data_IF_913287454271
#
_entry.id   IF_913287454271
#
_cell.length_a   1.000
_cell.length_b   1.000
_cell.length_c   1.000
_cell.angle_alpha   90.00
_cell.angle_beta   90.00
_cell.angle_gamma   90.00
#
_symmetry.space_group_name_H-M   'P 1'
#
loop_
_entity.id
_entity.type
_entity.pdbx_description
1 polymer ?
#
# COMPACT_ATOMS: atom_id res chain seq x y z
N UNK A 1 13.81 15.05 -5.79
CA UNK A 1 14.57 14.84 -5.48
C UNK A 1 14.77 14.53 -3.89
N UNK A 2 14.79 13.24 -3.36
CA UNK A 2 14.81 12.82 -2.26
C UNK A 2 15.49 13.89 -1.21
N UNK A 3 14.77 13.81 0.11
CA UNK A 3 15.74 14.30 1.43
C UNK A 3 15.99 13.06 2.13
N UNK A 4 17.08 13.35 2.79
CA UNK A 4 17.59 12.66 4.53
C UNK A 4 16.17 12.86 5.26
N UNK A 5 15.93 11.80 5.79
CA UNK A 5 14.77 11.91 6.91
C UNK A 5 15.69 12.21 7.93
N UNK A 6 15.11 13.41 8.97
CA UNK A 6 15.98 13.29 10.27
C UNK A 6 15.69 12.47 11.37
N UNK A 7 16.39 11.88 12.02
CA UNK A 7 16.61 10.52 13.11
C UNK A 7 15.51 10.23 13.29
N UNK A 8 15.02 8.93 12.88
CA UNK A 8 13.67 8.36 13.67
C UNK A 8 12.74 8.75 12.77
N UNK A 9 12.49 9.57 11.91
CA UNK A 9 11.46 10.33 11.08
C UNK A 9 11.11 9.31 10.20
N UNK A 10 11.54 8.68 9.79
CA UNK A 10 11.52 7.08 8.49
C UNK A 10 11.48 5.57 9.40
N UNK A 11 9.88 4.82 9.42
CA UNK A 11 9.77 4.09 10.18
C UNK A 11 10.02 3.08 8.66
N UNK A 12 10.78 1.67 9.27
CA UNK A 12 11.18 0.74 8.36
C UNK A 12 11.24 -0.73 8.56
N UNK A 13 9.56 -0.93 9.56
CA UNK A 13 9.23 -2.02 9.87
C UNK A 13 8.47 -2.67 8.37
N UNK A 14 8.66 -3.22 8.24
CA UNK A 14 7.81 -4.12 6.92
C UNK A 14 8.84 -4.14 5.79
N UNK A 15 10.00 -3.47 6.22
CA UNK A 15 11.05 -3.50 4.72
C UNK A 15 10.64 -2.11 4.16
N UNK A 16 10.08 -1.26 4.58
CA UNK A 16 9.86 -0.04 4.18
C UNK A 16 10.81 1.05 3.90
N UNK A 17 11.16 1.61 2.51
CA UNK A 17 12.18 1.56 2.42
C UNK A 17 12.43 3.90 2.59
N UNK A 18 13.33 4.11 3.09
CA UNK A 18 13.55 5.86 3.35
C UNK A 18 13.96 6.61 1.82
N UNK A 19 13.76 7.47 1.70
CA UNK A 19 14.40 8.73 0.84
C UNK A 19 15.64 8.68 0.83
N UNK A 20 16.37 8.51 0.05
CA UNK A 20 17.89 8.96 0.24
C UNK A 20 18.23 10.41 -0.80
N UNK A 21 19.36 11.09 -0.51
CA UNK A 21 19.32 12.22 -0.73
C UNK A 21 20.26 12.52 -1.82
N UNK A 22 19.48 13.16 -2.66
CA UNK A 22 19.98 13.27 -4.28
C UNK A 22 19.60 12.26 -4.68
N UNK A 23 18.96 11.33 -4.82
CA UNK A 23 18.05 9.91 -5.62
C UNK A 23 16.93 11.12 -6.42
N UNK A 24 16.53 10.59 -7.55
CA UNK A 24 14.92 11.00 -8.16
C UNK A 24 14.03 9.54 -8.33
N UNK A 25 13.31 9.84 -7.58
CA UNK A 25 12.06 9.03 -7.39
C UNK A 25 10.79 9.07 -8.50
N UNK A 26 10.77 8.56 -9.19
CA UNK A 26 9.60 8.42 -10.31
C UNK A 26 8.12 8.65 -9.66
N UNK A 27 7.51 9.46 -9.95
CA UNK A 27 5.70 10.23 -9.39
C UNK A 27 4.79 9.22 -10.78
N UNK A 28 3.43 9.03 -10.27
CA UNK A 28 2.53 8.83 -11.43
C UNK A 28 1.44 9.34 -10.38
N UNK A 29 0.45 9.56 -11.83
CA UNK A 29 -0.87 10.09 -11.67
C UNK A 29 -1.77 9.27 -11.92
N UNK A 30 -1.29 8.00 -12.85
CA UNK A 30 -1.90 7.12 -13.36
C UNK A 30 -1.59 5.86 -13.01
N UNK A 31 -2.48 4.61 -13.02
CA UNK A 31 -2.05 3.25 -12.55
C UNK A 31 -2.61 1.89 -14.10
N UNK A 32 -1.88 0.98 -14.01
CA UNK A 32 -2.48 0.20 -15.13
C UNK A 32 -4.07 0.00 -15.57
N UNK A 33 -4.24 -0.02 -16.71
CA UNK A 33 -5.71 -0.02 -16.88
C UNK A 33 -6.34 -1.43 -15.72
N UNK A 34 -7.63 -1.07 -15.17
CA UNK A 34 -8.57 -1.96 -14.11
C UNK A 34 -9.39 -2.63 -15.11
N UNK A 35 -9.52 -4.24 -15.08
CA UNK A 35 -9.80 -5.30 -15.67
C UNK A 35 -10.66 -6.11 -14.64
N UNK A 36 -11.08 -7.44 -14.82
CA UNK A 36 -11.87 -8.32 -14.05
C UNK A 36 -10.33 -9.58 -13.29
N UNK A 37 -9.30 -9.40 -14.02
CA UNK A 37 -8.34 -9.68 -13.43
C UNK A 37 -6.82 -8.64 -13.30
N UNK A 38 -7.21 -7.72 -12.71
CA UNK A 38 -5.83 -6.64 -13.02
C UNK A 38 -4.65 -7.38 -12.30
N UNK A 39 -3.64 -6.99 -12.85
CA UNK A 39 -2.19 -7.27 -12.50
C UNK A 39 -1.69 -6.40 -11.43
N UNK A 40 -1.39 -6.28 -10.66
CA UNK A 40 -0.59 -5.46 -9.41
C UNK A 40 0.88 -6.69 -8.50
N UNK A 41 1.29 -5.64 -7.81
CA UNK A 41 1.98 -6.31 -6.85
C UNK A 41 1.87 -5.89 -5.61
N UNK A 42 1.13 -6.87 -4.61
CA UNK A 42 0.92 -6.86 -3.29
C UNK A 42 1.90 -6.24 -2.84
N UNK A 43 1.78 -5.19 -2.08
CA UNK A 43 3.07 -5.48 -0.27
C UNK A 43 2.82 -5.22 0.61
N UNK A 44 3.27 -5.18 2.00
CA UNK A 44 2.96 -5.06 2.95
C UNK A 44 3.13 -3.41 3.58
N UNK A 45 1.90 -3.68 4.50
CA UNK A 45 1.96 -2.19 5.20
C UNK A 45 0.64 -2.50 6.58
N UNK A 46 1.28 -1.65 7.73
CA UNK A 46 0.72 -1.63 8.76
C UNK A 46 -0.51 -0.04 8.68
N UNK A 47 -1.41 -0.47 9.22
CA UNK A 47 -2.67 0.73 9.27
C UNK A 47 -3.10 0.89 10.33
N UNK A 48 -2.12 0.27 11.43
CA UNK A 48 -2.49 0.31 12.91
C UNK A 48 -1.60 1.41 13.68
N UNK A 49 -1.95 2.57 14.59
CA UNK A 49 -1.55 3.84 14.77
C UNK A 49 -0.26 3.21 15.19
N UNK A 50 1.37 4.06 14.45
CA UNK A 50 2.41 3.94 14.55
C UNK A 50 2.90 2.66 14.07
N UNK A 51 2.01 1.79 13.47
CA UNK A 51 2.55 1.51 12.20
C UNK A 51 3.48 2.02 11.52
N UNK A 52 3.95 1.67 10.06
CA UNK A 52 4.59 2.21 8.85
C UNK A 52 3.70 2.80 7.74
N UNK A 53 2.43 2.78 7.88
CA UNK A 53 1.58 3.48 7.06
C UNK A 53 1.43 5.23 7.57
N UNK A 54 1.81 4.88 8.65
CA UNK A 54 2.62 6.49 9.39
C UNK A 54 0.69 7.49 9.64
N UNK A 55 -0.04 7.72 9.09
CA UNK A 55 -0.74 8.65 9.31
C UNK A 55 -2.46 7.79 9.64
N UNK A 56 -3.60 8.15 9.89
CA UNK A 56 -4.68 7.13 9.72
C UNK A 56 -5.46 7.51 8.26
N UNK A 57 -5.92 6.23 8.09
CA UNK A 57 -6.38 5.77 6.21
C UNK A 57 -7.45 7.22 5.64
N UNK A 58 -7.08 7.54 4.63
CA UNK A 58 -7.86 8.66 3.92
C UNK A 58 -9.11 8.44 3.99
N UNK A 59 -9.74 7.28 3.41
CA UNK A 59 -11.04 7.11 3.19
C UNK A 59 -11.92 7.28 4.45
N UNK A 60 -11.15 7.37 5.71
CA UNK A 60 -12.57 7.20 6.90
C UNK A 60 -11.37 8.16 8.32
N UNK A 61 -10.48 8.46 7.58
CA UNK A 61 -9.70 9.26 9.17
C UNK A 61 -9.15 8.55 10.14
N UNK A 62 -9.11 6.92 9.98
CA UNK A 62 -8.98 6.21 11.16
C UNK A 62 -7.51 5.06 10.63
N UNK A 63 -6.80 4.65 12.07
CA UNK A 63 -6.61 3.78 11.99
C UNK A 63 -7.16 2.12 11.84
N UNK A 64 -6.69 1.16 11.07
CA UNK A 64 -7.32 -0.23 10.89
C UNK A 64 -5.97 -1.39 11.64
N UNK A 65 -6.76 -2.29 12.10
CA UNK A 65 -5.82 -3.69 12.68
C UNK A 65 -5.18 -4.15 12.02
N UNK A 66 -3.98 -4.56 11.76
CA UNK A 66 -3.31 -5.78 11.13
C UNK A 66 -3.90 -7.06 11.09
N UNK A 67 -4.91 -7.36 12.01
CA UNK A 67 -5.81 -8.34 11.79
C UNK A 67 -7.42 -8.37 11.33
N UNK A 68 -7.27 -7.27 10.58
CA UNK A 68 -8.32 -6.60 9.59
C UNK A 68 -7.81 -6.64 8.06
N UNK A 69 -8.70 -7.82 7.01
CA UNK A 69 -8.15 -7.22 5.59
C UNK A 69 -8.57 -6.22 5.16
N UNK A 70 -7.79 -5.33 5.24
CA UNK A 70 -7.84 -3.63 4.47
C UNK A 70 -6.83 -3.72 4.12
N UNK A 71 -6.52 -2.75 2.59
CA UNK A 71 -5.62 -2.31 1.39
C UNK A 71 -5.51 -0.66 1.33
N UNK A 72 -4.95 -0.71 0.87
CA UNK A 72 -4.48 0.95 0.44
C UNK A 72 -4.17 0.70 -1.30
N UNK A 73 -4.61 1.47 -2.26
CA UNK A 73 -4.72 1.19 -3.75
C UNK A 73 -3.88 2.67 -3.96
N UNK A 74 -2.76 2.17 -5.09
CA UNK A 74 -1.59 3.17 -6.21
C UNK A 74 -3.18 4.52 -6.58
N UNK A 75 -2.45 5.75 -6.39
CA UNK A 75 -3.34 6.65 -6.73
C UNK A 75 -4.03 6.11 -7.77
N UNK A 76 -3.89 6.16 -9.06
CA UNK A 76 -4.77 5.99 -10.32
C UNK A 76 -5.83 5.00 -9.76
N UNK A 77 -6.04 3.54 -9.10
CA UNK A 77 -6.61 3.00 -8.73
C UNK A 77 -7.43 3.44 -7.69
N UNK A 78 -6.94 3.77 -6.77
CA UNK A 78 -7.57 4.94 -5.58
C UNK A 78 -8.42 5.58 -6.11
N UNK A 79 -8.35 6.04 -7.43
CA UNK A 79 -9.16 7.21 -8.57
C UNK A 79 -9.74 8.55 -7.39
N UNK A 80 -9.34 8.73 -6.60
CA UNK A 80 -10.10 10.29 -5.77
C UNK A 80 -10.79 9.71 -5.03
N UNK A 81 -10.77 8.55 -4.26
CA UNK A 81 -11.57 8.09 -3.04
C UNK A 81 -12.60 7.33 -4.01
N UNK A 82 -12.90 7.22 -5.21
CA UNK A 82 -14.29 6.04 -6.21
C UNK A 82 -14.09 4.73 -4.98
N UNK A 83 -13.15 4.02 -5.01
CA UNK A 83 -13.05 2.59 -4.20
C UNK A 83 -12.97 2.68 -2.93
N UNK A 84 -13.26 3.89 -2.09
CA UNK A 84 -13.23 3.97 -0.81
C UNK A 84 -14.20 3.45 0.11
N UNK A 85 -13.86 2.23 0.81
CA UNK A 85 -14.85 1.23 1.62
C UNK A 85 -15.50 0.48 0.99
N UNK A 86 -15.01 0.23 -0.17
CA UNK A 86 -15.38 -0.77 -1.04
C UNK A 86 -14.73 -2.22 -0.75
N UNK A 87 -15.07 -2.87 -1.50
CA UNK A 87 -14.07 -4.32 -1.32
C UNK A 87 -13.74 -4.53 -2.72
N UNK A 88 -12.44 -5.23 -2.63
CA UNK A 88 -11.84 -6.23 -3.40
C UNK A 88 -11.52 -7.54 -3.30
N UNK A 89 -11.57 -8.07 -4.90
CA UNK A 89 -10.70 -9.54 -4.28
C UNK A 89 -9.43 -9.66 -5.14
N UNK A 90 -9.02 -9.70 -4.23
CA UNK A 90 -7.32 -10.86 -4.64
C UNK A 90 -7.16 -11.96 -4.29
N UNK A 91 -6.13 -12.23 -5.15
CA UNK A 91 -6.02 -13.28 -6.02
C UNK A 91 -4.58 -13.96 -5.49
N UNK A 92 -3.69 -15.05 -5.24
CA UNK A 92 -2.61 -15.03 -5.15
C UNK A 92 -2.95 -16.25 -4.79
N UNK A 93 -1.49 -17.20 -4.99
CA UNK A 93 -1.09 -18.35 -4.33
C UNK A 93 -2.17 -19.75 -4.21
N UNK A 94 -3.11 -19.59 -5.60
CA UNK A 94 -4.51 -20.28 -5.29
C UNK A 94 -5.71 -20.24 -4.41
N UNK A 95 -5.32 -18.64 -3.63
CA UNK A 95 -6.36 -18.55 -2.66
C UNK A 95 -7.07 -17.47 -3.21
N UNK A 96 -7.83 -16.68 -2.56
CA UNK A 96 -8.35 -15.50 -2.60
C UNK A 96 -9.19 -15.35 -1.51
N UNK A 97 -9.04 -13.42 -0.84
CA UNK A 97 -9.33 -12.50 -0.13
C UNK A 97 -10.11 -11.54 -0.40
N UNK A 98 -11.11 -11.18 0.51
CA UNK A 98 -12.06 -9.98 0.65
C UNK A 98 -11.30 -8.78 0.92
N UNK A 99 -10.76 -8.06 0.45
CA UNK A 99 -10.28 -6.76 1.33
C UNK A 99 -10.74 -5.36 0.91
N UNK A 100 -11.20 -4.45 2.09
CA UNK A 100 -11.65 -3.38 1.98
C UNK A 100 -10.58 -2.25 1.76
N UNK A 101 -10.51 -1.34 0.50
CA UNK A 101 -9.94 -0.23 0.38
C UNK A 101 -10.25 0.80 1.23
N UNK A 102 -9.33 0.98 2.39
CA UNK A 102 -9.46 2.03 3.33
C UNK A 102 -8.32 3.26 2.85
N UNK A 103 -7.43 3.44 2.06
CA UNK A 103 -6.11 4.11 1.44
C UNK A 103 -5.70 4.44 0.53
N UNK A 104 -5.00 5.69 0.14
CA UNK A 104 -4.33 6.11 -0.71
C UNK A 104 -3.11 5.30 -0.68
N UNK A 105 -2.35 4.68 -1.50
CA UNK A 105 -0.34 4.44 -1.77
C UNK A 105 -0.38 5.48 -2.52
N UNK A 106 0.45 6.53 -2.09
CA UNK A 106 0.19 8.06 -2.85
C UNK A 106 1.47 7.65 -3.86
N UNK A 107 1.30 7.85 -4.89
CA UNK A 107 2.56 7.42 -6.18
C UNK A 107 2.51 9.23 -6.90
N UNK A 108 1.99 9.73 -6.35
CA UNK A 108 2.19 11.56 -6.76
C UNK A 108 3.02 11.71 -5.94
N UNK A 109 3.55 11.72 -4.74
CA UNK A 109 4.30 12.21 -4.09
C UNK A 109 4.92 11.32 -2.73
N UNK A 110 5.93 12.14 -2.24
CA UNK A 110 6.89 11.34 -1.23
C UNK A 110 8.11 12.22 -0.86
N UNK A 111 9.12 11.69 0.18
CA UNK A 111 9.99 12.08 0.52
C UNK A 111 10.02 13.29 0.86
N UNK A 112 8.83 13.31 1.88
CA UNK A 112 8.26 14.59 2.93
C UNK A 112 8.05 14.01 3.70
N UNK A 113 7.57 14.75 5.34
CA UNK A 113 7.18 15.16 6.38
C UNK A 113 5.94 14.25 6.41
N UNK A 114 4.86 14.31 5.69
CA UNK A 114 3.22 13.97 5.56
C UNK A 114 3.74 12.67 5.04
N UNK A 115 4.52 11.89 4.08
CA UNK A 115 4.74 10.38 3.78
C UNK A 115 5.92 9.81 4.70
N UNK A 116 6.34 10.23 5.84
CA UNK A 116 7.12 9.74 6.99
C UNK A 116 8.91 9.91 6.07
N UNK A 117 8.71 10.52 5.06
CA UNK A 117 10.47 9.85 4.30
C UNK A 117 10.15 9.16 3.63
N UNK A 118 9.22 8.08 3.31
CA UNK A 118 9.34 7.22 2.01
C UNK A 118 9.25 7.48 0.75
N UNK A 119 9.75 7.07 -0.12
CA UNK A 119 9.67 7.47 -1.34
C UNK A 119 7.75 7.01 -2.13
N UNK A 120 7.60 7.80 -3.03
CA UNK A 120 6.43 7.68 -3.96
C UNK A 120 6.20 6.55 -4.16
N UNK A 121 4.81 6.07 -3.99
CA UNK A 121 4.27 4.73 -4.45
C UNK A 121 4.19 4.17 -6.05
N UNK A 122 4.69 3.03 -6.34
CA UNK A 122 4.53 2.60 -7.38
C UNK A 122 2.94 2.53 -7.96
N UNK A 123 2.86 2.65 -9.22
CA UNK A 123 1.54 3.04 -9.80
C UNK A 123 0.75 1.36 -10.22
N UNK A 124 0.62 0.36 -9.67
CA UNK A 124 0.90 -0.80 -9.33
C UNK A 124 0.92 -1.73 -8.38
N UNK A 125 0.57 -1.08 -6.92
CA UNK A 125 0.51 -1.61 -6.02
C UNK A 125 -0.71 -1.58 -5.32
N UNK A 126 -1.38 -2.96 -4.93
CA UNK A 126 -2.17 -3.22 -3.38
C UNK A 126 -1.56 -3.22 -2.39
N UNK A 127 -1.47 -2.62 -1.29
CA UNK A 127 -0.22 -1.84 -0.43
C UNK A 127 -1.45 -2.57 1.05
N UNK A 128 -0.90 -3.46 1.55
CA UNK A 128 -2.13 -4.70 2.78
C UNK A 128 -2.03 -4.74 3.61
N UNK A 129 -2.76 -4.88 4.54
CA UNK A 129 -2.50 -5.61 5.99
C UNK A 129 -1.91 -7.09 5.87
N UNK A 130 -1.40 -7.12 7.19
CA UNK A 130 -0.59 -8.47 7.69
C UNK A 130 -2.35 -9.56 7.67
N UNK A 131 -3.37 -9.40 7.99
CA UNK A 131 -4.06 -9.97 8.03
C UNK A 131 -4.75 -10.59 5.99
N UNK A 132 -4.17 -9.85 5.29
CA UNK A 132 -4.49 -10.40 3.39
C UNK A 132 -3.36 -11.25 3.46
N UNK A 133 -2.10 -11.12 3.52
CA UNK A 133 -1.24 -11.77 3.33
C UNK A 133 -1.48 -13.10 3.96
N UNK A 134 -1.54 -13.45 5.22
CA UNK A 134 -1.73 -14.28 6.16
C UNK A 134 -3.18 -15.33 5.17
N UNK A 135 -4.55 -14.23 5.03
CA UNK A 135 -5.89 -15.34 4.37
C UNK A 135 -5.13 -15.83 2.49
N UNK A 136 -4.30 -15.25 2.37
CA UNK A 136 -3.44 -15.77 1.20
C UNK A 136 -2.50 -17.05 0.88
N UNK A 137 -1.89 -17.33 2.70
CA UNK A 137 -1.57 -18.10 2.94
C UNK A 137 -0.05 -18.11 2.16
N UNK A 138 0.33 -17.42 2.37
CA UNK A 138 2.02 -16.37 1.87
C UNK A 138 2.71 -17.02 3.26
N UNK A 139 3.27 -17.76 3.81
CA UNK A 139 4.13 -17.78 5.06
C UNK A 139 4.85 -16.36 4.94
N UNK A 140 5.29 -15.92 6.62
CA UNK A 140 6.08 -14.47 6.85
C UNK A 140 7.31 -14.67 6.20
N UNK A 141 8.15 -15.53 6.55
CA UNK A 141 9.53 -15.47 5.73
C UNK A 141 9.20 -14.52 4.21
N UNK A 142 8.18 -15.07 3.76
CA UNK A 142 7.70 -14.54 2.05
C UNK A 142 7.26 -13.77 2.32
N UNK A 143 6.90 -12.38 3.25
CA UNK A 143 6.45 -11.29 3.17
C UNK A 143 7.45 -10.15 2.48
N UNK A 144 6.63 -9.22 1.63
CA UNK A 144 7.11 -8.39 1.13
C UNK A 144 7.03 -8.19 -0.14
N UNK A 145 7.11 -8.31 -1.39
CA UNK A 145 6.29 -8.44 -2.54
C UNK A 145 5.69 -9.47 -3.46
N UNK A 146 5.13 -10.09 -3.89
CA UNK A 146 4.18 -10.87 -3.96
C UNK A 146 2.97 -10.46 -5.24
N UNK A 147 3.59 -10.97 -6.13
CA UNK A 147 2.22 -10.87 -8.13
C UNK A 147 1.01 -11.68 -7.64
N UNK A 148 0.33 -10.42 -7.77
CA UNK A 148 -1.44 -10.78 -7.56
C UNK A 148 -2.38 -10.30 -8.89
N UNK A 149 -3.38 -10.64 -9.06
CA UNK A 149 -4.48 -10.18 -9.30
C UNK A 149 -5.46 -9.86 -8.65
N UNK A 150 -6.53 -9.17 -8.88
CA UNK A 150 -7.20 -8.44 -8.56
C UNK A 150 -8.17 -7.48 -8.81
N UNK A 151 -9.65 -7.54 -8.76
CA UNK A 151 -10.61 -7.00 -9.36
C UNK A 151 -11.81 -6.37 -8.51
N UNK A 152 -12.58 -5.34 -8.77
CA UNK A 152 -13.66 -5.12 -7.66
C UNK A 152 -14.94 -6.09 -7.78
N UNK A 153 -15.48 -6.50 -5.90
CA UNK A 153 -16.11 -7.37 -5.83
C UNK A 153 -17.48 -6.42 -5.81
#
# INVERSE_FOLDING_TARGET
>A
MGKKPPPGQCNQENNSDCCQAGELYTTYKCSPAVSGTTKAVLTINSFEKGGDGGGPSECDNKYHSDDTPVVALSTGWYNGGSRCLKNIIINANGRSVTAKVVDECDSTMGCDKDHDYQPPCPNNIVDASKAVWKALGVPEDDWGELDITWSDA
#
